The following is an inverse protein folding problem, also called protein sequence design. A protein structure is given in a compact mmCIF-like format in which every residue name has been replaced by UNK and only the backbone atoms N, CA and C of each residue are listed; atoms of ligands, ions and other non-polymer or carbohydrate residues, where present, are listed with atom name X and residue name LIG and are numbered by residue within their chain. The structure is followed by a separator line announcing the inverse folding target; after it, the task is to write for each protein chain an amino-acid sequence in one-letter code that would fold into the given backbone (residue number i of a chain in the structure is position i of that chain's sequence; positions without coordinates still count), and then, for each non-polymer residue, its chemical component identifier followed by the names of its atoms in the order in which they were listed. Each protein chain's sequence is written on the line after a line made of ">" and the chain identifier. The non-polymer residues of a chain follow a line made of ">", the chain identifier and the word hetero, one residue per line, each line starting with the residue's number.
data_IF_718112399074
#
_entry.id   IF_718112399074
#
_cell.length_a   1.000
_cell.length_b   1.000
_cell.length_c   1.000
_cell.angle_alpha   90.00
_cell.angle_beta   90.00
_cell.angle_gamma   90.00
#
_symmetry.space_group_name_H-M   'P 1'
#
loop_
_entity.id
_entity.type
_entity.pdbx_description
1 polymer ?
#
# COMPACT_ATOMS: atom_id res chain seq x y z
N UNK A 1 16.68 21.19 -2.41
CA UNK A 1 16.14 20.73 -1.92
C UNK A 1 15.59 20.57 -1.51
N UNK A 2 15.97 20.16 -1.74
CA UNK A 2 14.87 19.80 -1.92
C UNK A 2 14.13 18.65 -1.26
N UNK A 3 14.75 19.25 -1.65
CA UNK A 3 13.87 18.47 -1.18
C UNK A 3 13.20 17.91 -1.39
N UNK A 4 13.93 17.80 -1.12
CA UNK A 4 13.23 16.97 -1.42
C UNK A 4 12.84 16.61 -1.45
N UNK A 5 13.29 16.51 -1.47
CA UNK A 5 12.51 15.62 -1.28
C UNK A 5 12.35 15.35 -1.14
N UNK A 6 12.37 15.63 -1.41
CA UNK A 6 11.32 14.90 -2.27
C UNK A 6 10.89 15.01 -2.69
N UNK A 7 10.90 14.97 -3.02
CA UNK A 7 10.06 14.75 -2.84
C UNK A 7 9.37 15.12 -3.78
N UNK A 8 9.64 15.24 -4.51
CA UNK A 8 9.05 15.20 -4.73
C UNK A 8 8.83 15.17 -5.67
N UNK A 9 9.13 15.59 -5.32
CA UNK A 9 8.92 15.26 -6.14
C UNK A 9 8.20 15.33 -6.98
N UNK A 10 9.73 16.35 -7.01
CA UNK A 10 8.91 15.96 -7.68
C UNK A 10 8.13 15.33 -8.02
N UNK A 11 7.60 15.11 -8.14
CA UNK A 11 6.45 14.33 -7.64
C UNK A 11 6.33 13.36 -7.32
N UNK A 12 5.84 12.97 -6.20
CA UNK A 12 5.87 11.79 -5.87
C UNK A 12 4.41 11.61 -6.25
N UNK A 13 4.30 10.09 -6.54
CA UNK A 13 2.90 9.98 -6.66
C UNK A 13 2.24 8.90 -5.14
N UNK A 14 1.46 9.20 -4.67
CA UNK A 14 0.50 9.11 -3.84
C UNK A 14 0.68 7.45 -3.68
N UNK A 15 0.61 6.27 -2.51
CA UNK A 15 -0.07 5.09 -2.40
C UNK A 15 -1.02 4.97 -3.34
N UNK A 16 -2.78 5.70 -3.03
CA UNK A 16 -3.45 5.03 -3.90
C UNK A 16 -2.93 5.31 -5.61
N UNK A 17 -2.70 6.01 -6.06
CA UNK A 17 -1.92 6.39 -7.25
C UNK A 17 -1.25 5.29 -8.09
N UNK A 18 -0.37 5.11 -6.90
CA UNK A 18 0.26 3.55 -7.14
C UNK A 18 -0.46 2.47 -7.59
N UNK A 19 -0.89 2.12 -6.59
CA UNK A 19 -1.99 1.09 -6.92
C UNK A 19 -2.94 0.75 -8.30
N UNK A 20 -3.62 2.36 -8.47
CA UNK A 20 -4.23 2.62 -9.56
C UNK A 20 -3.46 1.73 -11.18
N UNK A 21 -1.82 2.39 -11.04
CA UNK A 21 -1.32 2.32 -11.47
C UNK A 21 -1.05 0.84 -11.97
N UNK A 22 -1.06 -0.07 -10.79
CA UNK A 22 -0.37 -1.26 -10.79
C UNK A 22 -1.66 -2.11 -10.91
N UNK A 23 -3.02 -2.31 -10.54
CA UNK A 23 -4.28 -2.45 -10.65
C UNK A 23 -3.99 -3.90 -11.75
N UNK A 24 -3.63 -3.53 -13.00
CA UNK A 24 -4.63 -3.90 -14.29
C UNK A 24 -3.36 -5.44 -14.42
N UNK A 25 -2.08 -5.09 -13.79
CA UNK A 25 -1.32 -6.21 -13.75
C UNK A 25 -0.78 -7.02 -12.26
N UNK A 26 -2.16 -6.72 -11.65
CA UNK A 26 -2.44 -7.41 -10.22
C UNK A 26 -2.67 -8.88 -10.51
N UNK A 27 -2.20 -9.89 -10.05
CA UNK A 27 -3.30 -10.94 -10.01
C UNK A 27 -4.53 -11.30 -9.22
N UNK A 28 -6.04 -11.99 -9.82
CA UNK A 28 -6.56 -12.21 -9.19
C UNK A 28 -6.92 -11.91 -7.04
N UNK A 29 -5.72 -12.72 -6.73
CA UNK A 29 -6.10 -12.11 -5.41
C UNK A 29 -4.62 -10.81 -4.93
N UNK A 30 -4.48 -10.36 -5.72
CA UNK A 30 -3.68 -9.05 -5.71
C UNK A 30 -4.06 -8.02 -5.64
N UNK A 31 -5.47 -8.25 -7.20
CA UNK A 31 -6.41 -7.18 -6.47
C UNK A 31 -7.55 -7.26 -5.28
N UNK A 32 -7.89 -8.63 -5.20
CA UNK A 32 -8.49 -8.84 -3.70
C UNK A 32 -7.64 -7.52 -2.34
N UNK A 33 -6.51 -7.62 -2.27
CA UNK A 33 -5.69 -6.83 -1.69
C UNK A 33 -5.56 -5.51 -1.88
N UNK A 34 -5.68 -4.78 -3.15
CA UNK A 34 -5.79 -3.62 -3.33
C UNK A 34 -6.79 -2.96 -3.17
N UNK A 35 -8.41 -4.08 -3.18
CA UNK A 35 -9.38 -2.91 -3.19
C UNK A 35 -9.83 -2.78 -1.56
N UNK A 36 -9.00 -3.40 -0.54
CA UNK A 36 -9.52 -3.52 0.50
C UNK A 36 -8.51 -2.27 0.75
N UNK A 37 -7.43 -2.31 0.44
CA UNK A 37 -6.55 -0.99 0.64
C UNK A 37 -7.29 0.32 0.42
N UNK A 38 -7.51 -0.14 -0.99
CA UNK A 38 -7.98 1.64 -1.76
C UNK A 38 -9.31 2.08 -0.91
N UNK A 39 -10.51 0.86 -0.57
CA UNK A 39 -11.21 1.28 0.43
C UNK A 39 -11.09 1.24 1.70
N UNK A 40 -10.22 1.45 2.23
CA UNK A 40 -9.72 1.33 3.94
C UNK A 40 -8.55 2.16 3.94
N UNK A 41 -8.23 3.26 3.65
CA UNK A 41 -6.87 3.59 3.79
C UNK A 41 -6.49 4.40 5.32
N UNK A 42 -7.40 4.66 5.96
CA UNK A 42 -7.60 4.94 7.19
C UNK A 42 -6.66 3.97 8.42
N UNK A 43 -7.58 2.73 7.85
CA UNK A 43 -7.27 1.43 8.68
C UNK A 43 -6.23 0.94 8.54
N UNK A 44 -5.38 0.78 7.35
CA UNK A 44 -4.36 0.20 7.23
C UNK A 44 -2.85 0.63 7.94
N UNK A 45 -3.31 2.02 8.71
CA UNK A 45 -2.03 2.60 8.95
C UNK A 45 -1.95 2.01 10.12
N UNK A 46 -2.71 1.14 10.86
CA UNK A 46 -2.53 0.70 12.00
C UNK A 46 -3.16 -1.13 12.44
N UNK A 47 -3.56 -1.43 11.27
CA UNK A 47 -3.96 -3.05 11.20
C UNK A 47 -2.88 -4.26 11.29
N UNK A 48 -3.06 -4.80 11.89
CA UNK A 48 -1.58 -6.04 11.75
C UNK A 48 -1.58 -6.55 10.29
N UNK A 49 -0.61 -6.98 10.25
CA UNK A 49 -0.62 -8.56 9.00
C UNK A 49 -1.52 -9.37 9.35
N UNK A 50 -1.62 -10.20 10.40
CA UNK A 50 -2.28 -10.76 10.86
C UNK A 50 -3.65 -10.47 10.44
N UNK A 51 -4.33 -9.48 10.66
CA UNK A 51 -5.65 -8.83 10.86
C UNK A 51 -5.90 -8.69 9.18
N UNK A 52 -5.06 -8.28 8.24
CA UNK A 52 -4.80 -7.78 7.16
C UNK A 52 -5.55 -9.13 6.31
N UNK A 53 -4.41 -10.04 6.18
CA UNK A 53 -4.47 -11.72 6.23
C UNK A 53 -6.11 -12.25 5.93
N UNK A 54 -6.18 -12.12 7.62
CA UNK A 54 -8.19 -12.43 7.95
C UNK A 54 -8.64 -11.76 6.87
N UNK A 55 -9.03 -10.12 6.64
CA UNK A 55 -9.67 -9.36 6.15
C UNK A 55 -9.88 -9.80 5.07
N UNK A 56 -8.72 -9.98 4.28
CA UNK A 56 -8.66 -10.01 2.62
C UNK A 56 -8.80 -11.27 2.42
N UNK A 57 -8.77 -12.54 3.07
CA UNK A 57 -8.80 -13.82 2.48
C UNK A 57 -7.65 -14.57 1.91
N UNK A 58 -6.45 -13.82 2.20
CA UNK A 58 -5.24 -13.99 1.57
C UNK A 58 -4.38 -14.83 3.12
N UNK A 59 -2.76 -14.97 2.29
CA UNK A 59 -2.07 -15.81 3.48
C UNK A 59 -1.05 -14.27 3.85
N UNK A 60 -0.40 -14.67 4.55
CA UNK A 60 0.46 -13.02 5.05
C UNK A 60 1.75 -13.17 4.26
N UNK A 61 2.58 -14.35 3.49
CA UNK A 61 2.93 -14.19 2.75
C UNK A 61 2.65 -13.74 1.32
N UNK A 62 1.29 -14.07 0.56
CA UNK A 62 1.00 -13.40 -0.39
C UNK A 62 1.02 -11.74 0.01
N UNK A 63 0.53 -11.63 1.14
CA UNK A 63 0.40 -9.94 1.49
C UNK A 63 1.86 -9.20 1.30
N UNK A 64 2.82 -10.08 1.66
CA UNK A 64 4.33 -9.53 1.72
C UNK A 64 4.90 -9.37 0.41
N UNK A 65 4.61 -10.38 -0.59
CA UNK A 65 4.67 -10.98 -1.59
C UNK A 65 4.04 -9.24 -2.61
N UNK A 66 2.80 -9.01 -1.95
CA UNK A 66 2.37 -7.68 -2.53
C UNK A 66 2.98 -6.75 -2.11
N UNK A 67 3.56 -6.33 -1.55
CA UNK A 67 4.34 -5.87 -0.43
C UNK A 67 5.53 -4.82 -1.54
N UNK A 68 6.15 -6.29 -1.56
CA UNK A 68 7.28 -6.22 -2.76
C UNK A 68 7.27 -5.99 -3.86
N UNK A 69 5.95 -6.61 -4.59
CA UNK A 69 5.36 -6.28 -5.75
C UNK A 69 5.41 -4.26 -5.88
N UNK A 70 4.44 -3.91 -4.45
CA UNK A 70 4.65 -2.68 -4.97
C UNK A 70 6.13 -1.56 -4.86
N UNK A 71 7.12 -2.46 -4.53
CA UNK A 71 8.32 -1.86 -4.07
C UNK A 71 8.35 -1.55 -2.84
N UNK A 72 7.75 -2.54 -2.21
CA UNK A 72 8.31 -2.07 -0.70
C UNK A 72 8.68 -3.06 0.15
N UNK A 73 9.97 -3.27 1.22
CA UNK A 73 10.59 -4.33 1.52
C UNK A 73 9.69 -5.01 2.17
N UNK A 74 8.70 -4.45 3.09
CA UNK A 74 7.77 -5.41 4.05
C UNK A 74 6.81 -4.53 4.44
N UNK A 75 5.77 -4.84 5.13
CA UNK A 75 4.60 -4.65 5.48
C UNK A 75 4.30 -2.94 6.78
N UNK A 76 5.33 -3.05 7.26
CA UNK A 76 5.38 -1.66 7.85
C UNK A 76 6.05 -0.53 7.25
N UNK A 77 6.56 -0.58 5.69
CA UNK A 77 6.64 0.49 5.38
C UNK A 77 5.92 0.70 4.14
N UNK A 78 4.59 -0.38 3.92
CA UNK A 78 3.58 0.04 3.39
C UNK A 78 2.70 0.88 4.08
N UNK A 79 2.63 0.31 5.64
CA UNK A 79 1.57 0.95 6.05
C UNK A 79 2.28 2.26 6.55
N UNK A 80 3.43 2.72 6.49
CA UNK A 80 3.72 4.02 6.51
C UNK A 80 3.61 4.92 5.58
N UNK A 81 3.29 4.45 4.21
CA UNK A 81 2.70 4.90 3.03
C UNK A 81 1.10 5.27 3.21
N UNK A 82 0.21 4.66 3.73
CA UNK A 82 -0.85 5.00 4.12
C UNK A 82 -1.07 6.35 5.22
N UNK A 83 -0.33 6.18 6.26
CA UNK A 83 -0.20 6.69 7.46
C UNK A 83 -0.04 8.51 6.64
N UNK A 84 1.18 8.26 5.98
CA UNK A 84 1.17 9.38 5.31
C UNK A 84 0.14 10.04 4.30
N UNK A 85 -0.05 9.34 4.04
CA UNK A 85 -1.16 9.29 2.71
C UNK A 85 -2.74 10.09 3.75
N UNK A 86 -2.85 9.71 4.84
CA UNK A 86 -4.04 10.02 5.60
C UNK A 86 -4.10 11.16 5.99
N UNK A 87 -2.82 11.41 6.65
CA UNK A 87 -2.11 12.62 7.29
C UNK A 87 -2.24 14.09 6.26
N UNK A 88 -2.24 13.64 4.79
CA UNK A 88 -1.96 14.87 4.05
C UNK A 88 -3.72 15.36 3.88
N UNK A 89 -4.58 14.65 3.69
CA UNK A 89 -6.09 14.37 3.89
C UNK A 89 -6.35 16.08 4.32
#
# INVERSE_FOLDING_TARGET
>A
MRHAKKGHRVISMDILEHLQKLYPALTKKQKTIADYLIANPEEISYITLAQLSHQTGTSELTLLRFCQKLGYSNFLDLKEQFRDYTQKM
#
